data_IF_012273833203
#
_entry.id   IF_012273833203
#
_cell.length_a   1.000
_cell.length_b   1.000
_cell.length_c   1.000
_cell.angle_alpha   90.00
_cell.angle_beta   90.00
_cell.angle_gamma   90.00
#
_symmetry.space_group_name_H-M   'P 1'
#
loop_
_entity.id
_entity.type
_entity.pdbx_description
1 polymer ?
#
# COMPACT_ATOMS: atom_id res chain seq x y z
N UNK A 1 -13.59 4.84 20.49
CA UNK A 1 -14.75 4.06 20.42
C UNK A 1 -13.30 2.64 20.18
N UNK A 2 -12.56 1.64 20.96
CA UNK A 2 -11.67 0.93 21.32
C UNK A 2 -12.37 -0.21 20.58
N UNK A 3 -11.70 -0.91 19.52
CA UNK A 3 -12.09 -2.21 18.62
C UNK A 3 -11.15 -2.91 19.47
N UNK A 4 -10.69 -3.59 20.31
CA UNK A 4 -9.63 -4.88 20.69
C UNK A 4 -10.35 -5.71 19.89
N UNK A 5 -9.64 -5.67 18.78
CA UNK A 5 -9.10 -7.11 17.49
C UNK A 5 -9.01 -7.97 18.37
N UNK A 6 -9.88 -9.15 18.69
CA UNK A 6 -9.70 -10.77 18.84
C UNK A 6 -8.63 -11.25 18.35
N UNK A 7 -7.42 -12.09 18.98
CA UNK A 7 -6.39 -12.71 18.38
C UNK A 7 -6.98 -13.70 17.35
N UNK A 8 -6.71 -13.28 16.12
CA UNK A 8 -7.09 -14.05 15.06
C UNK A 8 -6.26 -15.72 15.45
N UNK A 9 -7.17 -16.43 15.91
CA UNK A 9 -6.19 -18.10 15.90
C UNK A 9 -6.70 -18.49 14.25
N UNK A 10 -5.42 -18.13 13.51
CA UNK A 10 -6.01 -18.48 11.86
C UNK A 10 -5.39 -19.96 11.86
N UNK A 11 -6.61 -20.44 11.90
CA UNK A 11 -6.66 -22.08 11.41
C UNK A 11 -7.85 -21.58 10.41
N UNK A 12 -7.34 -20.52 9.36
CA UNK A 12 -8.72 -20.84 8.36
C UNK A 12 -8.02 -22.29 7.37
N UNK A 13 -9.27 -22.51 6.99
CA UNK A 13 -8.95 -23.71 6.04
C UNK A 13 -8.68 -23.38 4.84
N UNK A 14 -7.68 -24.36 4.52
CA UNK A 14 -6.90 -24.57 2.89
C UNK A 14 -7.76 -24.88 2.11
N UNK A 15 -9.13 -24.38 2.34
CA UNK A 15 -10.28 -24.82 1.04
C UNK A 15 -10.21 -23.91 -0.03
N UNK A 16 -9.56 -24.19 -1.02
CA UNK A 16 -9.60 -23.27 -2.63
C UNK A 16 -10.97 -23.00 -2.60
N UNK A 17 -11.44 -21.68 -2.84
CA UNK A 17 -12.25 -20.92 -3.51
C UNK A 17 -12.88 -21.61 -4.36
N UNK A 18 -14.44 -21.44 -4.45
CA UNK A 18 -14.98 -21.59 -4.97
C UNK A 18 -15.13 -21.33 -7.04
N UNK A 19 -14.98 -19.80 -6.87
CA UNK A 19 -14.96 -18.99 -7.71
C UNK A 19 -13.75 -17.84 -7.54
N UNK A 20 -13.09 -17.84 -8.80
CA UNK A 20 -11.88 -17.37 -8.64
C UNK A 20 -12.14 -15.64 -9.17
N UNK A 21 -11.05 -14.66 -9.03
CA UNK A 21 -11.27 -13.72 -9.92
C UNK A 21 -11.29 -13.75 -12.21
N UNK A 22 -10.51 -14.61 -12.16
CA UNK A 22 -10.17 -15.71 -13.41
C UNK A 22 -11.60 -15.91 -13.87
N UNK A 23 -12.53 -16.31 -12.84
CA UNK A 23 -14.35 -16.93 -13.66
C UNK A 23 -14.75 -15.74 -14.37
N UNK A 24 -14.69 -14.56 -12.88
CA UNK A 24 -15.58 -13.38 -13.59
C UNK A 24 -14.54 -12.80 -15.13
N UNK A 25 -13.26 -12.51 -15.22
CA UNK A 25 -12.42 -12.49 -16.38
C UNK A 25 -13.26 -13.26 -17.72
N UNK A 26 -13.53 -14.50 -17.61
CA UNK A 26 -14.17 -15.44 -18.25
C UNK A 26 -15.37 -14.99 -19.05
N UNK A 27 -16.25 -15.12 -17.86
CA UNK A 27 -17.28 -14.78 -18.25
C UNK A 27 -17.76 -13.20 -18.62
N UNK A 28 -17.24 -12.40 -18.57
CA UNK A 28 -17.19 -10.68 -18.48
C UNK A 28 -15.90 -10.21 -19.37
N UNK A 29 -14.92 -10.59 -19.52
CA UNK A 29 -13.55 -9.50 -19.84
C UNK A 29 -13.84 -8.75 -21.34
N UNK A 30 -14.52 -10.05 -22.17
CA UNK A 30 -14.89 -9.72 -23.65
C UNK A 30 -15.53 -8.48 -23.09
N UNK A 31 -16.66 -9.00 -22.54
CA UNK A 31 -17.35 -7.34 -22.98
C UNK A 31 -17.25 -6.11 -22.40
N UNK A 32 -16.63 -6.20 -21.22
CA UNK A 32 -15.55 -5.30 -20.22
C UNK A 32 -14.53 -4.63 -20.90
N UNK A 33 -13.95 -5.46 -22.31
CA UNK A 33 -12.96 -4.28 -22.99
C UNK A 33 -13.48 -4.33 -24.29
N UNK A 34 -14.92 -4.55 -24.92
CA UNK A 34 -15.49 -3.49 -25.71
C UNK A 34 -16.26 -2.40 -25.06
N UNK A 35 -16.45 -2.69 -23.96
CA UNK A 35 -17.00 -1.32 -23.33
C UNK A 35 -16.11 -0.07 -22.96
N UNK A 36 -14.66 -0.70 -22.44
CA UNK A 36 -14.19 0.07 -21.96
C UNK A 36 -12.59 -0.26 -22.71
N UNK A 37 -11.56 1.22 -22.66
CA UNK A 37 -10.56 0.94 -23.54
C UNK A 37 -9.35 0.53 -21.92
N UNK A 38 -9.03 -0.55 -21.35
CA UNK A 38 -7.54 -0.95 -20.94
C UNK A 38 -6.29 -0.16 -21.33
N UNK A 39 -5.42 -0.12 -20.66
CA UNK A 39 -4.05 0.17 -21.03
C UNK A 39 -3.46 -1.00 -21.15
N UNK A 40 -2.44 -1.22 -21.91
CA UNK A 40 -1.72 -2.15 -22.22
C UNK A 40 -1.56 -3.02 -20.78
N UNK A 41 -0.98 -2.37 -19.43
CA UNK A 41 -0.77 -2.72 -18.45
C UNK A 41 -2.20 -3.58 -17.61
N UNK A 42 -3.43 -3.18 -17.53
CA UNK A 42 -4.71 -3.67 -17.32
C UNK A 42 -4.78 -4.89 -18.34
N UNK A 43 -4.99 -4.72 -19.67
CA UNK A 43 -4.94 -6.15 -20.54
C UNK A 43 -3.69 -7.45 -19.99
N UNK A 44 -2.48 -6.72 -19.51
CA UNK A 44 -1.73 -7.95 -19.41
C UNK A 44 -1.84 -8.87 -18.15
N UNK A 45 -2.53 -7.90 -16.95
CA UNK A 45 -2.94 -8.16 -15.78
C UNK A 45 -3.79 -9.40 -15.98
N UNK A 46 -5.11 -8.68 -16.70
CA UNK A 46 -6.18 -9.64 -17.40
C UNK A 46 -5.96 -10.88 -17.92
N UNK A 47 -4.56 -10.84 -18.69
CA UNK A 47 -4.30 -12.05 -19.44
C UNK A 47 -3.81 -13.03 -18.32
N UNK A 48 -2.67 -12.63 -17.68
CA UNK A 48 -2.40 -13.45 -16.66
C UNK A 48 -2.90 -13.61 -15.48
N UNK A 49 -3.92 -13.51 -15.30
CA UNK A 49 -4.92 -13.53 -13.75
C UNK A 49 -5.46 -15.05 -15.05
N UNK A 50 -6.15 -14.63 -16.08
CA UNK A 50 -6.61 -15.88 -17.04
C UNK A 50 -5.88 -17.20 -17.46
N UNK A 51 -4.87 -16.99 -17.60
CA UNK A 51 -3.66 -18.41 -18.21
C UNK A 51 -2.90 -18.43 -16.67
N UNK A 52 -3.07 -17.80 -15.39
CA UNK A 52 -2.20 -18.64 -14.33
C UNK A 52 -2.98 -19.56 -13.32
N UNK A 53 -1.65 -20.60 -13.55
CA UNK A 53 -2.26 -22.13 -12.75
C UNK A 53 -2.88 -22.75 -13.76
N UNK A 54 -2.94 -22.69 -15.36
CA UNK A 54 -3.26 -23.42 -16.00
C UNK A 54 -2.40 -24.10 -17.10
N UNK A 55 -2.87 -24.72 -17.92
CA UNK A 55 -1.72 -25.72 -18.64
C UNK A 55 -1.01 -24.67 -20.08
N UNK A 56 -1.44 -23.69 -20.29
CA UNK A 56 -1.00 -22.43 -20.68
C UNK A 56 0.47 -22.14 -20.18
N UNK A 57 0.35 -21.90 -18.78
CA UNK A 57 1.86 -21.93 -18.01
C UNK A 57 2.64 -23.02 -18.11
N UNK A 58 2.27 -24.34 -18.72
CA UNK A 58 2.95 -25.23 -17.94
C UNK A 58 2.86 -26.22 -17.16
N UNK A 59 3.60 -26.91 -16.54
CA UNK A 59 3.41 -27.54 -14.66
C UNK A 59 4.62 -28.72 -14.71
N UNK A 60 4.76 -28.84 -13.56
CA UNK A 60 5.75 -30.13 -12.84
C UNK A 60 4.86 -31.19 -12.30
N UNK A 61 5.02 -32.64 -12.72
CA UNK A 61 4.80 -34.03 -11.65
C UNK A 61 5.27 -34.10 -10.96
N UNK A 62 4.78 -34.06 -9.76
CA UNK A 62 5.65 -34.35 -8.38
C UNK A 62 5.05 -35.51 -8.35
N UNK A 63 5.93 -36.63 -8.01
CA UNK A 63 6.12 -38.25 -7.52
C UNK A 63 6.32 -38.12 -6.11
N UNK A 64 5.53 -38.81 -5.49
CA UNK A 64 6.03 -39.18 -3.68
C UNK A 64 6.52 -40.62 -4.07
N UNK A 65 7.66 -40.23 -3.08
CA UNK A 65 9.05 -41.70 -3.20
C UNK A 65 8.71 -42.73 -2.02
N UNK A 66 7.42 -42.24 -1.51
CA UNK A 66 7.03 -43.31 -0.62
C UNK A 66 5.90 -44.12 -0.99
N UNK A 67 4.55 -43.96 -2.20
CA UNK A 67 3.77 -44.34 -2.51
C UNK A 67 3.26 -43.97 -3.68
N UNK A 68 4.38 -43.28 -4.19
CA UNK A 68 3.81 -43.08 -5.97
C UNK A 68 3.24 -42.10 -6.55
N UNK A 69 2.35 -41.47 -5.89
CA UNK A 69 1.09 -41.01 -5.38
C UNK A 69 1.69 -39.86 -6.46
N UNK A 70 0.97 -39.22 -7.59
CA UNK A 70 1.48 -38.24 -8.79
C UNK A 70 -0.04 -36.65 -8.24
N UNK A 71 1.14 -35.92 -8.33
CA UNK A 71 0.48 -34.54 -8.42
C UNK A 71 0.81 -33.54 -9.19
N UNK A 72 0.23 -33.29 -10.07
CA UNK A 72 0.57 -32.07 -10.94
C UNK A 72 -0.06 -30.80 -10.30
N UNK A 73 0.71 -29.65 -11.07
CA UNK A 73 0.68 -28.85 -10.27
C UNK A 73 1.27 -27.68 -11.28
N UNK A 74 0.46 -26.75 -11.79
CA UNK A 74 0.63 -25.55 -13.14
C UNK A 74 1.60 -24.44 -12.45
N UNK A 75 2.45 -24.39 -13.07
CA UNK A 75 3.42 -22.73 -12.89
C UNK A 75 2.37 -21.43 -12.76
N UNK A 76 3.22 -20.31 -12.21
CA UNK A 76 2.23 -19.20 -11.15
C UNK A 76 2.60 -18.13 -12.59
N UNK A 77 1.55 -16.98 -13.14
CA UNK A 77 2.25 -16.03 -14.00
C UNK A 77 2.83 -14.92 -13.31
N UNK A 78 3.15 -15.33 -11.95
CA UNK A 78 4.03 -14.39 -11.09
C UNK A 78 3.48 -12.84 -10.77
N UNK A 79 2.28 -12.51 -11.82
CA UNK A 79 2.14 -10.95 -11.42
C UNK A 79 1.64 -10.54 -10.09
N UNK A 80 2.16 -9.08 -9.73
CA UNK A 80 1.82 -9.18 -8.42
C UNK A 80 0.47 -8.98 -7.80
N UNK A 81 -0.54 -8.52 -9.42
CA UNK A 81 -2.02 -8.65 -9.23
C UNK A 81 -2.66 -10.07 -9.55
N UNK A 82 -2.16 -10.92 -9.42
CA UNK A 82 -2.79 -11.91 -9.28
C UNK A 82 -3.29 -12.45 -7.97
N UNK A 83 -4.64 -12.69 -7.40
CA UNK A 83 -4.99 -13.12 -6.51
C UNK A 83 -4.12 -14.68 -5.84
N UNK A 84 -4.12 -15.50 -7.38
CA UNK A 84 -3.66 -16.53 -6.96
C UNK A 84 -1.66 -17.04 -6.81
N UNK A 85 -1.14 -15.76 -6.74
CA UNK A 85 0.33 -15.58 -7.18
C UNK A 85 0.74 -14.99 -5.67
N UNK A 86 1.94 -14.98 -5.26
CA UNK A 86 2.85 -14.08 -4.52
C UNK A 86 2.16 -14.45 -3.35
N UNK A 87 1.80 -15.04 -2.47
CA UNK A 87 1.70 -15.70 -1.32
C UNK A 87 2.95 -15.85 -0.22
N UNK A 88 3.46 -16.97 -0.90
CA UNK A 88 5.12 -17.10 -0.66
C UNK A 88 5.67 -16.13 -0.45
N UNK A 89 6.47 -15.12 -1.46
CA UNK A 89 6.92 -14.16 -1.53
C UNK A 89 6.06 -13.39 -0.37
N UNK A 90 4.98 -12.75 -0.28
CA UNK A 90 4.33 -12.05 0.93
C UNK A 90 4.80 -12.57 2.36
N UNK A 91 4.89 -13.52 2.38
CA UNK A 91 5.11 -14.44 3.68
C UNK A 91 6.48 -14.36 4.10
N UNK A 92 7.53 -14.68 3.00
CA UNK A 92 8.67 -14.49 3.24
C UNK A 92 9.53 -12.55 3.74
N UNK A 93 8.60 -11.85 2.80
CA UNK A 93 8.64 -10.93 3.05
C UNK A 93 7.81 -9.75 4.73
N UNK A 94 6.95 -10.46 4.93
CA UNK A 94 6.37 -10.37 6.51
C UNK A 94 7.38 -10.87 7.29
N UNK A 95 7.91 -12.31 6.96
CA UNK A 95 9.20 -12.71 7.90
C UNK A 95 10.71 -11.76 8.22
N UNK A 96 11.18 -11.14 7.24
CA UNK A 96 11.84 -10.21 7.33
C UNK A 96 11.76 -9.09 7.89
N UNK A 97 9.79 -8.15 7.34
CA UNK A 97 9.50 -7.47 8.22
C UNK A 97 9.49 -7.55 9.83
N UNK A 98 8.92 -8.89 10.11
CA UNK A 98 9.31 -9.26 11.95
C UNK A 98 11.14 -8.96 12.21
N UNK A 99 11.68 -9.08 11.66
CA UNK A 99 13.26 -9.21 12.44
C UNK A 99 13.45 -7.89 12.69
N UNK A 100 12.94 -6.57 11.90
CA UNK A 100 13.02 -4.86 12.20
C UNK A 100 12.36 -4.96 13.07
N UNK A 101 11.50 -5.29 13.37
CA UNK A 101 10.34 -5.16 14.72
C UNK A 101 10.56 -5.52 16.09
N UNK A 102 10.92 -3.90 16.91
CA UNK A 102 11.77 -3.75 18.08
C UNK A 102 10.57 -4.28 19.47
N UNK A 103 10.97 -5.11 20.29
CA UNK A 103 9.91 -5.06 21.55
C UNK A 103 9.19 -4.51 22.30
N UNK A 104 8.68 -3.20 21.78
CA UNK A 104 7.63 -2.08 21.90
C UNK A 104 6.41 -2.01 21.25
N UNK A 105 5.72 -1.43 22.25
CA UNK A 105 4.37 -1.12 21.30
C UNK A 105 4.10 -0.44 20.24
N UNK A 106 3.14 -0.03 19.24
CA UNK A 106 3.38 0.44 18.18
C UNK A 106 2.20 1.30 17.91
N UNK A 107 1.86 2.13 17.10
CA UNK A 107 1.07 2.78 16.65
C UNK A 107 0.87 3.15 14.59
N UNK A 108 -0.59 2.99 14.40
CA UNK A 108 -0.75 2.95 13.41
C UNK A 108 -1.35 4.42 12.65
N UNK A 109 -0.29 4.63 11.94
CA UNK A 109 -0.67 6.43 11.82
C UNK A 109 -1.48 6.36 10.08
N UNK A 110 -2.38 7.20 9.85
CA UNK A 110 -2.76 7.00 8.34
C UNK A 110 -2.70 8.46 8.49
N UNK A 111 -1.89 8.44 7.12
CA UNK A 111 -2.16 9.92 6.09
C UNK A 111 -2.87 9.56 4.81
N UNK A 112 -4.39 10.47 4.48
CA UNK A 112 -4.45 10.47 3.21
C UNK A 112 -4.36 11.85 2.81
N UNK A 113 -4.71 11.36 1.30
CA UNK A 113 -4.46 12.76 -0.11
C UNK A 113 -5.65 13.16 0.19
N UNK A 114 -6.05 14.48 0.03
CA UNK A 114 -7.57 14.99 -0.66
C UNK A 114 -7.42 14.70 -1.85
N UNK A 115 -8.99 14.47 -2.20
CA UNK A 115 -9.33 13.76 -3.46
C UNK A 115 -9.51 15.01 -4.70
N UNK A 116 -9.17 16.36 -4.02
CA UNK A 116 -8.67 16.86 -5.51
C UNK A 116 -7.29 16.52 -5.68
N UNK A 117 -6.88 16.16 -5.38
CA UNK A 117 -5.10 15.71 -5.98
C UNK A 117 -5.35 14.62 -6.99
N UNK A 118 -6.25 13.52 -6.85
CA UNK A 118 -6.48 12.45 -7.36
C UNK A 118 -6.15 12.20 -9.02
N UNK A 119 -6.73 13.53 -9.85
CA UNK A 119 -6.17 13.21 -11.29
C UNK A 119 -4.94 13.85 -11.45
N UNK A 120 -4.10 14.84 -10.54
CA UNK A 120 -2.70 15.12 -10.82
C UNK A 120 -2.51 13.39 -9.99
N UNK A 121 -2.56 12.72 -9.26
CA UNK A 121 -2.24 11.17 -8.76
C UNK A 121 -1.66 10.36 -9.41
N UNK A 122 -3.03 10.09 -10.93
CA UNK A 122 -3.18 9.32 -11.71
C UNK A 122 -2.24 9.78 -12.83
N UNK A 123 -2.45 10.86 -13.07
CA UNK A 123 -1.22 10.73 -14.48
C UNK A 123 0.33 10.67 -14.03
N UNK A 124 0.75 11.18 -12.22
CA UNK A 124 2.26 11.43 -12.38
C UNK A 124 1.98 10.94 -10.99
N UNK A 125 1.87 9.37 -10.64
CA UNK A 125 1.63 8.72 -9.25
C UNK A 125 2.94 7.98 -9.09
N UNK A 126 4.38 8.32 -9.84
CA UNK A 126 5.48 8.04 -8.85
C UNK A 126 5.37 9.22 -8.39
N UNK A 127 5.60 10.42 -9.03
CA UNK A 127 6.26 11.87 -8.03
C UNK A 127 5.06 11.74 -6.80
N UNK A 128 3.55 11.69 -7.60
CA UNK A 128 2.81 12.14 -6.32
C UNK A 128 3.25 11.10 -4.86
N UNK A 129 3.10 9.85 -5.07
CA UNK A 129 3.39 9.04 -4.10
C UNK A 129 4.90 8.70 -3.52
N UNK A 130 5.67 9.35 -4.28
CA UNK A 130 7.40 9.41 -3.34
C UNK A 130 6.92 10.74 -2.67
N UNK A 131 6.03 11.90 -2.83
CA UNK A 131 6.30 13.03 -2.25
C UNK A 131 4.80 12.79 -1.21
N UNK A 132 4.19 11.81 -0.89
CA UNK A 132 3.36 11.65 -0.12
C UNK A 132 4.24 10.92 1.10
N UNK A 133 4.99 9.84 0.61
CA UNK A 133 6.11 9.66 1.41
C UNK A 133 6.81 9.94 2.14
N UNK A 134 7.35 10.88 1.54
CA UNK A 134 8.60 11.79 2.05
C UNK A 134 7.75 12.73 3.01
N UNK A 135 6.37 13.43 2.49
CA UNK A 135 5.73 14.34 3.46
C UNK A 135 5.62 13.39 4.49
N UNK A 136 4.95 12.11 4.40
CA UNK A 136 4.66 11.63 6.00
C UNK A 136 6.03 11.49 6.97
N UNK A 137 6.81 10.50 6.44
CA UNK A 137 8.01 10.60 6.73
C UNK A 137 8.46 11.41 8.17
N UNK A 138 8.60 12.58 6.91
CA UNK A 138 9.09 13.74 7.62
C UNK A 138 8.58 14.05 8.64
N UNK A 139 7.31 14.55 8.35
CA UNK A 139 6.14 15.33 9.18
C UNK A 139 6.18 14.09 11.13
N UNK A 140 6.31 13.02 10.67
CA UNK A 140 6.62 11.88 12.01
C UNK A 140 7.91 11.90 12.48
N UNK A 141 9.20 11.88 11.55
CA UNK A 141 10.26 12.04 12.15
C UNK A 141 10.66 13.64 12.54
N UNK A 142 9.94 14.67 12.08
CA UNK A 142 9.98 16.15 13.14
C UNK A 142 9.00 16.08 14.55
N UNK A 143 8.04 15.17 14.28
CA UNK A 143 7.18 14.97 16.03
C UNK A 143 8.02 14.26 16.84
N UNK A 144 8.65 13.44 16.25
CA UNK A 144 9.66 12.29 17.25
C UNK A 144 10.62 13.23 17.76
N UNK A 145 11.38 14.04 16.94
CA UNK A 145 12.55 15.13 17.57
C UNK A 145 12.02 16.19 18.48
N UNK A 146 10.82 16.13 18.28
CA UNK A 146 10.06 17.50 18.99
C UNK A 146 9.36 17.18 20.34
N UNK A 147 8.43 15.95 20.31
CA UNK A 147 7.94 15.51 21.19
C UNK A 147 8.60 14.78 22.05
N UNK A 148 9.17 13.67 21.28
CA UNK A 148 9.62 12.31 21.92
C UNK A 148 11.63 12.56 22.55
N UNK A 149 11.87 13.61 21.64
CA UNK A 149 13.81 14.20 22.03
C UNK A 149 14.50 12.91 21.19
N UNK A 150 14.27 12.32 20.23
CA UNK A 150 14.32 11.73 19.28
C UNK A 150 14.35 10.78 17.83
N UNK A 151 14.51 9.93 17.48
CA UNK A 151 14.28 9.39 16.35
C UNK A 151 13.61 7.91 16.33
N UNK A 152 12.29 8.12 15.45
CA UNK A 152 10.93 7.02 15.34
C UNK A 152 11.58 6.16 14.47
N UNK A 153 10.98 4.88 14.72
CA UNK A 153 11.21 3.81 13.56
C UNK A 153 9.52 4.18 13.00
N UNK A 154 9.72 3.74 11.59
CA UNK A 154 8.81 3.93 10.85
C UNK A 154 8.83 2.99 9.37
N UNK A 155 7.63 1.90 9.06
CA UNK A 155 7.47 0.97 7.99
C UNK A 155 5.87 2.17 7.73
N UNK A 156 6.41 1.81 6.56
CA UNK A 156 5.09 2.84 5.61
C UNK A 156 4.25 1.76 4.63
N UNK A 157 3.03 1.79 4.34
CA UNK A 157 2.48 1.08 2.97
C UNK A 157 1.56 1.44 2.53
N UNK A 158 1.58 2.07 0.64
CA UNK A 158 0.84 2.60 0.15
C UNK A 158 -0.36 1.94 0.01
N UNK A 159 -1.31 2.31 0.09
CA UNK A 159 -3.03 1.77 -0.34
C UNK A 159 -3.17 2.97 -1.32
N UNK A 160 -3.46 2.27 -2.50
CA UNK A 160 -4.54 4.02 -3.52
C UNK A 160 -6.04 3.47 -3.49
N UNK A 161 -6.85 1.84 -2.83
CA UNK A 161 -8.05 1.94 -3.15
C UNK A 161 -8.51 2.45 -1.59
N UNK A 162 -9.65 2.62 -1.07
CA UNK A 162 -10.86 2.21 -0.41
C UNK A 162 -11.61 0.99 0.03
N UNK A 163 -12.13 0.39 0.99
CA UNK A 163 -12.80 -0.24 0.76
C UNK A 163 -13.70 -0.58 -0.13
N UNK A 164 -14.13 -0.15 -0.61
CA UNK A 164 -15.75 0.01 -1.68
C UNK A 164 -14.65 0.15 -3.27
N UNK A 165 -13.66 -0.33 -3.22
CA UNK A 165 -12.59 0.24 -4.71
C UNK A 165 -12.86 1.51 -5.19
N UNK A 166 -12.91 2.45 -4.69
CA UNK A 166 -12.91 4.02 -4.63
C UNK A 166 -11.69 4.33 -4.43
N UNK A 167 -11.18 5.05 -5.82
CA UNK A 167 -9.21 5.75 -5.40
C UNK A 167 -9.14 6.63 -4.46
N UNK A 168 -8.48 5.94 -3.51
CA UNK A 168 -7.82 6.81 -2.05
C UNK A 168 -6.51 6.25 -1.62
N UNK A 169 -5.82 7.40 -2.42
CA UNK A 169 -4.38 6.50 -2.09
C UNK A 169 -3.89 7.66 -0.50
N UNK A 170 -3.88 6.40 0.07
CA UNK A 170 -3.10 6.71 1.43
C UNK A 170 -1.95 5.45 2.01
N UNK A 171 -1.23 6.17 3.15
CA UNK A 171 -0.26 5.40 3.87
C UNK A 171 -0.83 4.75 5.29
N UNK A 172 -0.94 3.31 5.22
CA UNK A 172 -0.21 3.25 6.59
C UNK A 172 0.87 3.24 7.08
N UNK A 173 0.92 3.89 8.13
CA UNK A 173 2.45 4.08 8.65
C UNK A 173 2.03 3.15 10.33
N UNK A 174 2.98 2.40 10.70
CA UNK A 174 3.65 1.43 11.66
C UNK A 174 4.48 2.29 12.18
N UNK A 175 4.37 2.66 13.38
CA UNK A 175 5.07 3.88 14.40
C UNK A 175 5.30 3.42 15.48
N UNK A 176 6.89 3.52 15.85
CA UNK A 176 7.20 2.84 17.04
C UNK A 176 6.54 4.47 18.28
N UNK A 177 6.25 3.58 18.79
CA UNK A 177 5.89 4.05 20.53
C UNK A 177 6.71 4.56 21.41
N UNK A 178 7.77 5.07 20.39
CA UNK A 178 9.17 5.99 21.05
C UNK A 178 10.01 6.31 20.51
N UNK A 179 11.37 6.78 20.52
CA UNK A 179 12.38 7.53 19.96
C UNK A 179 13.56 7.20 20.52
N UNK A 180 14.58 6.37 19.74
CA UNK A 180 16.06 6.19 20.91
C UNK A 180 16.54 7.96 20.35
N UNK A 181 17.11 8.27 21.74
CA UNK A 181 17.77 9.15 22.09
C UNK A 181 18.52 9.98 20.98
N UNK A 182 19.02 11.62 20.32
CA UNK A 182 19.61 12.10 19.70
C UNK A 182 21.22 11.52 20.18
N UNK A 183 21.69 11.11 20.99
CA UNK A 183 22.95 10.44 21.73
C UNK A 183 22.80 9.18 21.62
N UNK A 184 21.52 8.32 20.97
CA UNK A 184 21.53 6.93 21.09
C UNK A 184 21.86 5.95 22.14
N UNK A 185 21.79 6.71 23.10
CA UNK A 185 22.20 6.25 24.63
C UNK A 185 20.87 5.60 25.49
N UNK A 186 19.44 5.81 25.11
CA UNK A 186 18.34 5.75 25.47
C UNK A 186 17.34 5.68 24.87
N UNK A 187 16.15 4.06 24.82
CA UNK A 187 14.63 4.50 24.51
C UNK A 187 14.20 4.95 25.31
N UNK A 188 13.61 6.43 24.52
CA UNK A 188 12.04 7.24 25.44
C UNK A 188 10.58 6.80 24.80
N UNK A 189 10.51 5.69 25.51
CA UNK A 189 8.91 5.42 25.52
C UNK A 189 7.73 6.06 25.40
N UNK A 190 6.97 6.33 24.79
CA UNK A 190 5.71 7.22 24.96
C UNK A 190 4.40 6.08 26.32
N UNK A 191 3.58 6.45 26.04
CA UNK A 191 2.41 5.35 26.94
C UNK A 191 1.39 5.23 25.21
N UNK A 192 0.82 3.72 25.65
CA UNK A 192 0.66 3.47 24.32
C UNK A 192 -0.79 4.42 23.88
N UNK A 193 -1.75 4.62 24.48
CA UNK A 193 -2.72 5.57 24.08
C UNK A 193 -2.83 6.46 23.23
N UNK A 194 -1.24 7.42 23.64
CA UNK A 194 -0.99 8.63 22.87
C UNK A 194 0.74 8.78 22.27
N UNK A 195 0.52 9.17 21.07
CA UNK A 195 1.83 9.26 20.25
C UNK A 195 2.12 10.96 19.87
N UNK A 196 1.45 11.91 19.54
CA UNK A 196 1.10 13.18 18.99
C UNK A 196 -0.04 14.03 18.87
N UNK A 197 -0.25 15.00 19.11
CA UNK A 197 -1.47 15.90 19.02
C UNK A 197 -2.05 15.72 17.45
N UNK A 198 -2.60 14.94 17.28
CA UNK A 198 -3.66 14.86 15.64
C UNK A 198 -3.64 15.88 14.88
N UNK A 199 -4.16 16.83 15.32
CA UNK A 199 -4.70 18.29 15.09
C UNK A 199 -2.78 19.00 14.30
N UNK A 200 -2.11 18.82 15.00
CA UNK A 200 -0.95 19.92 14.89
C UNK A 200 -0.14 18.88 13.77
N UNK A 201 -0.22 17.07 14.04
CA UNK A 201 0.70 16.07 12.75
C UNK A 201 -0.24 16.71 11.96
N UNK A 202 -1.53 16.83 11.60
CA UNK A 202 -1.83 17.05 10.36
C UNK A 202 -1.81 18.66 9.46
N UNK A 203 -2.25 19.25 10.51
CA UNK A 203 -1.64 20.43 10.12
C UNK A 203 0.14 20.53 9.66
N UNK A 204 0.71 19.88 9.61
CA UNK A 204 2.02 20.14 9.65
C UNK A 204 2.42 19.09 7.93
N UNK A 205 2.07 17.80 8.15
CA UNK A 205 1.92 17.44 6.83
C UNK A 205 0.96 17.87 5.37
N UNK A 206 -0.43 18.29 5.78
CA UNK A 206 -0.64 19.17 5.17
C UNK A 206 0.12 20.40 4.29
N UNK A 207 0.60 20.98 4.82
CA UNK A 207 1.67 22.19 4.87
C UNK A 207 2.95 21.34 3.84
N UNK A 208 3.24 20.58 4.39
CA UNK A 208 4.62 19.75 3.84
C UNK A 208 4.49 19.15 2.75
N UNK A 209 3.06 18.40 2.16
CA UNK A 209 2.54 18.20 1.17
C UNK A 209 2.18 19.31 0.17
N UNK A 210 1.20 20.09 0.38
CA UNK A 210 0.78 20.97 -0.69
C UNK A 210 1.87 22.13 -1.13
N UNK A 211 2.80 22.16 -0.12
CA UNK A 211 4.34 22.77 -0.71
C UNK A 211 5.32 21.72 -1.57
N UNK A 212 5.10 20.74 -1.37
CA UNK A 212 5.83 19.91 -2.28
C UNK A 212 5.35 19.95 -3.80
N UNK A 213 3.67 19.43 -3.45
CA UNK A 213 2.94 19.48 -4.94
C UNK A 213 3.10 20.82 -5.38
N UNK A 214 2.71 21.83 -5.06
CA UNK A 214 3.55 23.44 -5.67
C UNK A 214 4.82 23.13 -6.14
N UNK A 215 5.82 22.51 -5.86
CA UNK A 215 7.00 22.52 -6.44
C UNK A 215 7.16 21.11 -7.35
N UNK A 216 6.39 20.56 -7.42
CA UNK A 216 6.99 19.24 -8.70
C UNK A 216 6.66 19.55 -10.05
N UNK A 217 7.84 19.76 -10.82
CA UNK A 217 7.79 19.66 -11.90
C UNK A 217 7.38 18.65 -12.76
N UNK A 218 6.43 18.61 -13.62
CA UNK A 218 5.75 17.50 -14.48
C UNK A 218 6.50 18.50 -16.12
N UNK A 219 6.84 17.05 -16.25
CA UNK A 219 7.52 17.69 -17.67
C UNK A 219 6.33 18.00 -19.06
N UNK A 220 6.53 19.00 -18.95
CA UNK A 220 5.22 19.73 -20.10
C UNK A 220 5.39 18.63 -21.25
N UNK A 221 3.99 17.37 -21.44
CA UNK A 221 4.06 17.17 -23.03
C UNK A 221 4.06 18.19 -23.84
N UNK A 222 4.49 18.86 -25.00
CA UNK A 222 4.54 20.14 -25.64
C UNK A 222 3.13 20.27 -26.51
N UNK A 223 2.15 21.41 -26.21
CA UNK A 223 1.15 21.73 -27.10
C UNK A 223 0.22 21.84 -26.16
N UNK A 224 0.03 22.12 -25.06
CA UNK A 224 -1.31 22.22 -23.76
C UNK A 224 -1.05 23.11 -23.17
N UNK A 225 -1.49 24.59 -23.28
CA UNK A 225 -1.67 25.47 -22.54
C UNK A 225 -3.10 25.12 -21.74
N UNK A 226 -2.64 24.94 -20.25
CA UNK A 226 -3.63 25.02 -19.55
C UNK A 226 -3.53 26.15 -18.06
N UNK A 227 -3.70 27.16 -18.44
CA UNK A 227 -3.92 28.36 -17.09
C UNK A 227 -4.42 27.39 -15.83
N UNK A 228 -3.64 26.71 -15.22
CA UNK A 228 -4.15 26.44 -13.96
C UNK A 228 -3.99 27.66 -12.66
N UNK A 229 -5.24 28.71 -12.19
CA UNK A 229 -5.47 29.19 -11.71
C UNK A 229 -6.06 28.54 -10.24
N UNK A 230 -5.62 28.06 -9.48
CA UNK A 230 -5.51 27.86 -7.80
C UNK A 230 -6.38 28.95 -7.15
N UNK A 231 -7.30 28.68 -7.18
CA UNK A 231 -7.68 29.94 -5.72
C UNK A 231 -7.96 28.85 -4.67
N UNK A 232 -7.42 29.06 -3.59
CA UNK A 232 -7.48 28.21 -2.35
C UNK A 232 -8.97 28.98 -1.94
N UNK A 233 -9.94 28.36 -1.65
CA UNK A 233 -11.21 29.11 -0.88
C UNK A 233 -10.71 28.76 0.72
N UNK A 234 -10.71 29.88 1.22
CA UNK A 234 -10.50 29.64 2.85
C UNK A 234 -11.40 29.07 3.62
N UNK A 235 -12.77 27.65 3.10
CA UNK A 235 -13.35 27.11 3.71
C UNK A 235 -12.97 25.92 4.26
N UNK A 236 -11.54 25.94 4.48
CA UNK A 236 -10.94 24.25 4.98
C UNK A 236 -10.10 25.38 6.32
N UNK A 237 -10.82 25.52 7.50
CA UNK A 237 -10.53 25.78 8.67
C UNK A 237 -10.68 25.30 9.75
#
# INVERSE_FOLDING_TARGET
MLNISTPVTDTDSLTKPQYEVADIFRLYGDEYQRRYRLSFEQSQVMRDVLECRTTVMGGHVDACDQCGGLRISYNSCRNRHCPKCGSLVKAEWLERQKEHLLPVHYFHVIFTIDHAFLPLARVNQKAVYDLLFHSAADTLKAFGRRYLGGEIGIMAILHTWGQTLTEHPHLHCLVTGGALSTDRQRWRSTTPDFLFPVEKLSAHFREMFCQGIAKLTFPRKSGQRVKTKYTFSEEIL
#
